data_IF_187690094842
#
_entry.id   IF_187690094842
#
_cell.length_a   1.000
_cell.length_b   1.000
_cell.length_c   1.000
_cell.angle_alpha   90.00
_cell.angle_beta   90.00
_cell.angle_gamma   90.00
#
_symmetry.space_group_name_H-M   'P 1'
#
loop_
_entity.id
_entity.type
_entity.pdbx_description
1 polymer ?
#
# COMPACT_ATOMS: atom_id res chain seq x y z
N UNK A 1 -6.87 6.84 7.06
CA UNK A 1 -5.77 7.75 5.80
C UNK A 1 -4.83 8.49 6.05
N UNK A 2 -4.57 9.18 6.98
CA UNK A 2 -3.50 10.15 7.12
C UNK A 2 -1.83 9.24 7.23
N UNK A 3 -1.86 7.81 7.78
CA UNK A 3 -0.64 7.01 7.63
C UNK A 3 -0.20 6.32 6.68
N UNK A 4 -0.95 5.86 5.96
CA UNK A 4 -0.74 4.98 4.82
C UNK A 4 -0.07 6.57 3.55
N UNK A 5 -0.53 7.28 3.72
CA UNK A 5 -0.18 8.57 2.82
C UNK A 5 1.15 9.19 3.40
N UNK A 6 1.76 8.84 4.68
CA UNK A 6 3.23 9.18 5.28
C UNK A 6 4.03 7.74 5.01
N UNK A 7 3.68 6.96 5.12
CA UNK A 7 4.73 5.93 4.79
C UNK A 7 4.90 5.83 2.42
N UNK A 8 3.67 6.25 2.07
CA UNK A 8 3.62 6.40 0.45
C UNK A 8 4.92 7.42 0.16
N UNK A 9 4.86 8.29 0.73
CA UNK A 9 5.65 9.58 0.93
C UNK A 9 7.01 9.58 1.05
N UNK A 10 7.17 8.71 2.41
CA UNK A 10 8.52 8.23 2.66
C UNK A 10 9.24 7.26 1.21
N UNK A 11 8.53 7.04 1.29
CA UNK A 11 9.35 5.94 -0.11
C UNK A 11 9.31 6.22 -1.15
N UNK A 12 8.11 7.29 -1.49
CA UNK A 12 8.23 7.89 -2.98
C UNK A 12 9.18 9.00 -2.86
N UNK A 13 10.23 9.45 -1.59
CA UNK A 13 10.46 10.60 -1.40
C UNK A 13 12.22 10.73 -2.47
N UNK A 14 12.64 9.21 -2.91
CA UNK A 14 13.90 9.35 -3.32
C UNK A 14 13.59 9.00 -4.79
N UNK A 15 12.04 9.79 -5.10
CA UNK A 15 12.03 9.67 -6.69
C UNK A 15 11.47 10.80 -7.01
N UNK A 16 12.07 11.81 -8.43
CA UNK A 16 11.51 12.54 -8.60
C UNK A 16 10.21 12.88 -9.34
N UNK A 17 9.74 11.71 -9.96
CA UNK A 17 8.50 11.27 -10.80
C UNK A 17 7.80 9.90 -10.01
N UNK A 18 6.98 9.56 -9.88
CA UNK A 18 6.22 8.44 -9.46
C UNK A 18 4.63 8.55 -10.35
N UNK A 19 4.72 7.49 -11.18
CA UNK A 19 3.73 6.83 -11.71
C UNK A 19 2.90 5.82 -11.76
N UNK A 20 2.07 5.68 -10.72
CA UNK A 20 0.90 4.44 -10.29
C UNK A 20 0.31 3.96 -12.11
N UNK A 21 0.58 2.31 -12.11
CA UNK A 21 0.37 2.23 -13.45
C UNK A 21 -1.31 1.08 -13.42
N UNK A 22 -0.99 0.29 -11.78
CA UNK A 22 -2.00 -0.18 -11.19
C UNK A 22 -2.56 -0.36 -10.19
N UNK A 23 -3.89 -0.72 -9.88
CA UNK A 23 -4.19 -1.13 -8.51
C UNK A 23 -5.15 -1.83 -7.95
N UNK A 24 -4.88 -2.97 -6.96
CA UNK A 24 -5.75 -4.30 -7.12
C UNK A 24 -5.68 -4.26 -5.32
N UNK A 25 -7.04 -3.60 -4.59
CA UNK A 25 -7.61 -3.97 -3.50
C UNK A 25 -8.48 -5.40 -3.27
N UNK A 26 -8.09 -6.31 -2.45
CA UNK A 26 -8.88 -7.57 -2.05
C UNK A 26 -8.94 -7.48 -0.59
N UNK A 27 -10.46 -7.78 -0.33
CA UNK A 27 -10.33 -8.20 0.87
C UNK A 27 -9.42 -9.13 1.59
N UNK A 28 -9.12 -9.34 2.84
CA UNK A 28 -8.53 -10.65 2.92
C UNK A 28 -8.80 -11.04 4.12
N UNK A 29 -9.21 -12.18 3.26
CA UNK A 29 -10.69 -13.01 3.69
C UNK A 29 -9.54 -14.17 5.19
N UNK A 30 -9.96 -13.96 6.38
CA UNK A 30 -9.54 -14.28 7.42
C UNK A 30 -9.54 -15.85 6.80
N UNK A 31 -8.25 -16.52 7.54
CA UNK A 31 -8.04 -17.88 7.25
C UNK A 31 -8.47 -18.54 8.95
N UNK A 32 -8.45 -19.56 9.33
CA UNK A 32 -9.04 -20.13 10.52
C UNK A 32 -8.12 -19.39 11.71
N UNK A 33 -6.47 -20.23 11.18
CA UNK A 33 -5.25 -19.28 11.93
C UNK A 33 -5.19 -18.06 12.36
N UNK A 34 -6.19 -17.04 11.62
CA UNK A 34 -5.55 -15.76 11.99
C UNK A 34 -6.73 -15.08 12.85
N UNK A 35 -7.61 -16.42 13.49
CA UNK A 35 -8.47 -15.60 14.53
C UNK A 35 -10.02 -14.76 13.80
N UNK A 36 -10.21 -14.93 12.59
CA UNK A 36 -11.12 -14.32 11.91
C UNK A 36 -11.50 -13.05 11.88
N UNK A 37 -10.27 -11.94 12.32
CA UNK A 37 -10.50 -10.39 12.26
C UNK A 37 -11.20 -9.62 11.48
N UNK A 38 -12.26 -9.14 11.23
CA UNK A 38 -13.02 -9.12 9.98
C UNK A 38 -12.84 -7.53 9.70
N UNK A 39 -12.87 -7.83 8.59
CA UNK A 39 -12.39 -6.31 7.72
C UNK A 39 -10.85 -5.52 7.60
N UNK A 40 -10.39 -6.91 7.40
CA UNK A 40 -8.79 -6.67 6.35
C UNK A 40 -9.28 -6.69 5.23
N UNK A 41 -7.69 -5.86 4.03
CA UNK A 41 -7.46 -5.47 2.99
C UNK A 41 -6.11 -5.39 2.60
N UNK A 42 -6.05 -6.35 1.62
CA UNK A 42 -4.49 -6.22 1.03
C UNK A 42 -4.77 -5.66 -0.41
N UNK A 43 -3.77 -4.23 -0.27
CA UNK A 43 -3.57 -3.65 -1.05
C UNK A 43 -2.43 -3.92 -1.95
N UNK A 44 -2.42 -4.17 -3.53
CA UNK A 44 -0.83 -4.70 -4.12
C UNK A 44 -0.92 -2.77 -5.30
N UNK A 45 -0.05 -2.28 -5.05
CA UNK A 45 0.01 -1.55 -6.11
C UNK A 45 1.74 -1.41 -7.43
N UNK A 46 1.29 -1.19 -8.49
CA UNK A 46 2.32 -1.10 -9.51
C UNK A 46 2.62 0.32 -10.24
N UNK A 47 3.98 0.46 -10.08
CA UNK A 47 4.59 1.54 -10.10
C UNK A 47 6.07 1.72 -10.54
N UNK A 48 6.53 3.11 -11.18
CA UNK A 48 7.29 3.23 -11.61
C UNK A 48 8.05 4.51 -11.05
N UNK A 49 9.33 4.73 -10.75
CA UNK A 49 10.22 5.75 -9.54
C UNK A 49 10.65 6.41 -10.86
N UNK A 50 11.54 7.84 -11.24
CA UNK A 50 12.26 8.36 -12.20
C UNK A 50 13.33 9.12 -10.94
N UNK A 51 14.32 8.26 -10.81
CA UNK A 51 15.71 8.47 -9.91
C UNK A 51 15.39 10.23 -10.35
N UNK A 52 16.83 10.86 -9.74
CA UNK A 52 17.09 12.10 -10.05
C UNK A 52 17.56 12.82 -11.23
N UNK A 53 18.41 11.36 -12.08
CA UNK A 53 18.30 11.66 -13.74
C UNK A 53 17.47 11.23 -14.51
N UNK A 54 16.45 11.03 -14.08
CA UNK A 54 15.02 10.78 -14.76
C UNK A 54 15.17 9.41 -15.56
N UNK A 55 15.88 8.52 -15.05
CA UNK A 55 15.85 7.16 -15.65
C UNK A 55 14.87 6.53 -14.49
N UNK A 56 13.79 6.01 -15.62
CA UNK A 56 12.65 5.03 -14.95
C UNK A 56 13.27 3.90 -14.60
N UNK A 57 13.25 3.78 -12.73
CA UNK A 57 13.24 2.54 -12.39
C UNK A 57 12.21 1.38 -11.63
N UNK A 58 12.01 0.27 -12.46
CA UNK A 58 10.63 -0.28 -11.70
C UNK A 58 10.75 -1.09 -10.01
N UNK A 59 9.84 0.01 -9.57
CA UNK A 59 9.19 -0.27 -8.20
C UNK A 59 8.64 -1.31 -8.13
N UNK A 60 9.60 -1.60 -7.69
CA UNK A 60 9.15 -3.40 -6.57
C UNK A 60 7.76 -3.80 -6.08
N UNK A 61 6.91 -4.68 -6.77
CA UNK A 61 5.44 -3.89 -6.28
C UNK A 61 5.30 -4.60 -4.42
N UNK A 62 4.96 -3.27 -4.02
CA UNK A 62 4.73 -3.08 -2.77
C UNK A 62 3.30 -3.32 -1.88
N UNK A 63 3.40 -4.26 -1.10
CA UNK A 63 2.44 -4.50 -0.49
C UNK A 63 2.11 -3.75 0.37
N UNK A 64 0.68 -3.31 1.25
CA UNK A 64 0.17 -2.57 2.19
C UNK A 64 -0.57 -3.73 2.93
N UNK A 65 -0.98 -3.40 3.81
CA UNK A 65 -2.14 -4.17 4.80
C UNK A 65 -2.69 -3.69 5.39
N UNK A 66 -4.21 -3.57 5.55
CA UNK A 66 -5.09 -2.55 6.59
C UNK A 66 -6.18 -3.03 7.64
N UNK A 67 -6.12 -3.17 8.37
CA UNK A 67 -7.38 -3.47 9.04
C UNK A 67 -8.37 -2.12 9.48
N UNK A 68 -9.84 -2.48 9.09
CA UNK A 68 -10.71 -1.95 9.51
C UNK A 68 -11.36 -1.15 10.69
N UNK A 69 -11.36 -0.39 11.36
CA UNK A 69 -11.82 -0.18 12.43
C UNK A 69 -13.30 0.13 12.49
N UNK A 70 -13.79 -0.18 13.95
CA UNK A 70 -15.02 0.10 14.11
C UNK A 70 -16.29 1.60 13.56
N UNK A 71 -15.21 2.28 13.84
CA UNK A 71 -15.80 3.48 13.36
C UNK A 71 -15.79 3.37 11.37
N UNK A 72 -15.52 2.86 10.81
CA UNK A 72 -15.44 2.66 9.39
C UNK A 72 -13.96 3.10 8.92
N UNK A 73 -13.32 3.44 9.68
CA UNK A 73 -11.69 4.41 9.01
C UNK A 73 -10.78 3.07 9.03
N UNK A 74 -9.95 3.09 8.19
CA UNK A 74 -8.67 1.65 8.46
C UNK A 74 -7.09 2.17 8.74
N UNK A 75 -6.77 1.69 9.35
CA UNK A 75 -5.35 1.58 10.05
C UNK A 75 -4.31 0.46 9.23
N UNK A 76 -3.06 0.99 9.06
CA UNK A 76 -1.86 -0.24 8.70
C UNK A 76 -1.41 -1.05 9.37
N UNK A 77 -1.48 -2.11 9.41
CA UNK A 77 -0.39 -3.36 10.09
C UNK A 77 0.54 -3.10 9.35
N UNK A 78 1.37 -3.32 10.76
CA UNK A 78 3.01 -3.13 10.35
C UNK A 78 3.94 -4.33 10.13
#
# INVERSE_FOLDING_TARGET
MRQGRAAWLAEAARYTRVRIQAVTARRDTPTAADGGVPGRAVVRLVWAGADPAGTFLDGRPGTVHFTKNGDGSWNRMH
#
